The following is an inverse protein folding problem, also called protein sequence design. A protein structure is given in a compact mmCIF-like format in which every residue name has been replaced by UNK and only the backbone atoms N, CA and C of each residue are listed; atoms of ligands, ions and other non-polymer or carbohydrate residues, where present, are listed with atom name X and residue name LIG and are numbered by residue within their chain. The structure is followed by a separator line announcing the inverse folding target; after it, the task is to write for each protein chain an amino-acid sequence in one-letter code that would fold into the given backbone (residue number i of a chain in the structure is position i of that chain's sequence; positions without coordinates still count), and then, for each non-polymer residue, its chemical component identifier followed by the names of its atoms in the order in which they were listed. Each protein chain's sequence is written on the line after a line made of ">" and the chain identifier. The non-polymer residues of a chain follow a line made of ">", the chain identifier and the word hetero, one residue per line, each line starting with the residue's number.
data_IF_722947118177
#
_entry.id   IF_722947118177
#
_cell.length_a   1.000
_cell.length_b   1.000
_cell.length_c   1.000
_cell.angle_alpha   90.00
_cell.angle_beta   90.00
_cell.angle_gamma   90.00
#
_symmetry.space_group_name_H-M   'P 1'
#
loop_
_entity.id
_entity.type
_entity.pdbx_description
1 polymer ?
#
# COMPACT_ATOMS: atom_id res chain seq x y z
N UNK A 1 -9.47 24.09 14.68
CA UNK A 1 -8.67 23.63 13.80
C UNK A 1 -9.28 23.08 12.59
N UNK A 2 -9.13 23.19 11.09
CA UNK A 2 -10.17 22.88 10.59
C UNK A 2 -9.50 21.45 10.40
N UNK A 3 -10.17 20.32 10.61
CA UNK A 3 -9.62 19.10 10.14
C UNK A 3 -10.71 18.86 8.73
N UNK A 4 -9.32 18.97 7.66
CA UNK A 4 -9.58 18.48 6.44
C UNK A 4 -9.28 17.31 5.98
N UNK A 5 -10.06 16.95 5.43
CA UNK A 5 -9.59 15.50 4.39
C UNK A 5 -8.40 15.47 4.08
N UNK A 6 -7.38 14.47 4.56
CA UNK A 6 -5.90 14.58 4.17
C UNK A 6 -5.85 14.60 2.81
N UNK A 7 -5.07 15.05 2.23
CA UNK A 7 -4.50 14.19 1.09
C UNK A 7 -4.02 12.81 1.29
N UNK A 8 -4.31 11.86 -0.21
CA UNK A 8 -3.83 10.43 0.49
C UNK A 8 -2.33 11.06 0.22
N UNK A 9 -1.83 11.52 -1.02
CA UNK A 9 -0.01 11.34 -1.25
C UNK A 9 -0.03 12.09 -0.14
N UNK A 10 -0.11 13.06 0.90
CA UNK A 10 0.54 13.85 2.18
C UNK A 10 0.19 12.38 3.20
N UNK A 11 -0.90 11.99 3.46
CA UNK A 11 -0.77 10.79 4.62
C UNK A 11 -0.14 9.96 4.03
N UNK A 12 0.26 9.09 2.75
CA UNK A 12 1.19 8.06 2.65
C UNK A 12 2.43 8.51 2.43
N UNK A 13 2.60 9.62 2.68
CA UNK A 13 4.22 10.71 2.75
C UNK A 13 4.16 10.76 4.03
N UNK A 14 3.42 10.72 4.90
CA UNK A 14 3.71 10.91 6.38
C UNK A 14 3.63 9.56 7.18
N UNK A 15 3.03 8.51 6.60
CA UNK A 15 2.83 7.07 7.13
C UNK A 15 4.46 6.40 6.76
N UNK A 16 5.08 6.96 5.54
CA UNK A 16 6.40 6.62 5.19
C UNK A 16 7.26 7.26 6.20
N UNK A 17 7.05 7.96 6.05
CA UNK A 17 8.51 8.95 6.96
C UNK A 17 8.36 8.46 8.66
N UNK A 18 6.93 8.09 8.96
CA UNK A 18 7.01 7.07 10.30
C UNK A 18 7.32 6.33 10.45
N UNK A 19 7.29 5.32 9.73
CA UNK A 19 7.53 3.93 9.47
C UNK A 19 9.22 3.67 9.19
N UNK A 20 9.90 5.06 9.04
CA UNK A 20 11.40 4.97 8.83
C UNK A 20 11.98 4.50 10.32
N UNK A 21 12.78 3.54 10.44
CA UNK A 21 14.17 3.41 11.88
C UNK A 21 15.14 3.45 11.42
N UNK A 22 15.82 4.46 11.51
CA UNK A 22 17.49 4.99 11.16
C UNK A 22 18.34 3.78 11.70
N UNK A 23 18.95 2.94 10.62
CA UNK A 23 19.69 2.37 11.05
C UNK A 23 18.60 1.07 10.76
N UNK A 24 17.77 0.61 10.49
CA UNK A 24 16.87 -0.42 11.01
C UNK A 24 16.26 -0.27 9.41
N UNK A 25 15.50 0.49 9.39
CA UNK A 25 14.25 0.33 8.00
C UNK A 25 14.33 1.87 7.59
N UNK A 26 14.77 1.84 6.35
CA UNK A 26 14.38 2.86 5.19
C UNK A 26 13.17 2.89 4.40
N UNK A 27 12.13 3.14 4.29
CA UNK A 27 10.92 3.25 3.77
C UNK A 27 10.85 4.94 3.09
N UNK A 28 10.26 4.38 1.47
CA UNK A 28 10.94 6.04 0.88
C UNK A 28 8.88 5.83 0.06
N UNK A 29 8.83 7.09 -0.28
CA UNK A 29 7.26 6.99 -1.21
C UNK A 29 7.56 7.84 -2.45
N UNK A 30 6.97 7.25 -3.87
CA UNK A 30 6.75 8.44 -4.62
C UNK A 30 5.35 8.04 -5.19
N UNK A 31 5.28 8.98 -5.98
CA UNK A 31 3.96 9.41 -6.78
C UNK A 31 4.31 10.21 -8.32
N UNK A 32 3.73 10.06 -9.11
CA UNK A 32 3.45 10.70 -10.30
C UNK A 32 2.50 11.22 -9.94
N UNK A 33 1.32 11.55 -9.11
CA UNK A 33 0.01 12.56 -9.08
C UNK A 33 0.84 13.73 -8.50
N UNK A 34 -0.06 15.14 -9.14
CA UNK A 34 0.12 16.60 -8.54
C UNK A 34 -0.85 16.67 -7.66
N UNK A 35 -1.88 16.10 -7.48
CA UNK A 35 -2.89 16.46 -6.67
C UNK A 35 -3.79 14.82 -6.32
N UNK A 36 -4.71 14.86 -5.24
CA UNK A 36 -5.49 13.91 -5.51
C UNK A 36 -7.04 14.47 -5.31
N UNK A 37 -7.55 15.37 -5.06
CA UNK A 37 -8.82 16.12 -4.64
C UNK A 37 -9.75 15.76 -5.88
N UNK A 38 -9.34 14.97 -6.80
CA UNK A 38 -10.59 14.37 -7.57
C UNK A 38 -10.80 13.24 -7.18
N UNK A 39 -10.54 12.59 -5.94
CA UNK A 39 -9.86 11.09 -5.59
C UNK A 39 -11.66 11.33 -4.56
N UNK A 40 -12.63 9.78 -4.78
CA UNK A 40 -13.32 10.09 -3.85
C UNK A 40 -13.02 10.04 -2.16
N UNK A 41 -13.27 10.77 -1.18
CA UNK A 41 -12.74 10.68 0.07
C UNK A 41 -12.36 8.79 0.37
N UNK A 42 -13.78 7.88 0.41
CA UNK A 42 -13.46 6.63 0.58
C UNK A 42 -12.50 5.58 0.12
N UNK A 43 -12.34 6.29 -1.39
CA UNK A 43 -11.40 5.58 -1.80
C UNK A 43 -9.54 5.97 -1.49
N UNK A 44 -9.67 7.44 -1.05
CA UNK A 44 -8.18 7.63 -0.01
C UNK A 44 -7.92 7.32 1.31
N UNK A 45 -9.39 6.88 1.95
CA UNK A 45 -9.19 6.38 2.96
C UNK A 45 -9.12 5.21 3.28
N UNK A 46 -9.58 3.75 1.93
CA UNK A 46 -9.04 2.40 1.94
C UNK A 46 -8.13 2.48 1.28
N UNK A 47 -7.48 3.21 0.57
CA UNK A 47 -6.10 3.29 -0.02
C UNK A 47 -4.56 3.64 1.17
N UNK A 48 -4.98 4.35 1.72
CA UNK A 48 -4.43 4.44 2.94
C UNK A 48 -4.59 3.38 3.94
N UNK A 49 -5.65 2.88 4.12
CA UNK A 49 -5.57 1.80 5.06
C UNK A 49 -4.71 0.26 4.65
N UNK A 50 -4.88 0.12 3.14
CA UNK A 50 -4.47 -0.38 2.54
C UNK A 50 -2.70 -0.64 2.74
N UNK A 51 -2.23 0.24 2.46
CA UNK A 51 -0.75 1.00 3.10
C UNK A 51 -0.48 0.54 4.26
N UNK A 52 -1.44 0.71 4.83
CA UNK A 52 -0.35 0.90 6.37
C UNK A 52 -0.63 -1.18 6.50
N UNK A 53 -1.74 -1.53 6.44
CA UNK A 53 -1.72 -3.12 6.44
C UNK A 53 -0.56 -3.93 5.96
N UNK A 54 -0.14 -3.05 5.01
CA UNK A 54 0.71 -3.81 4.00
C UNK A 54 2.21 -3.91 4.78
N UNK A 55 2.56 -2.46 4.99
CA UNK A 55 4.20 -1.94 5.99
C UNK A 55 3.59 -2.38 6.97
N UNK A 56 2.44 -2.87 7.53
CA UNK A 56 2.85 -3.22 9.08
C UNK A 56 2.98 -5.34 8.94
N UNK A 57 2.87 -5.46 7.73
CA UNK A 57 2.82 -7.01 7.65
C UNK A 57 4.44 -7.42 7.14
N UNK A 58 4.91 -6.14 6.33
CA UNK A 58 6.19 -6.09 6.11
C UNK A 58 7.06 -5.99 7.51
N UNK A 59 6.83 -5.48 8.59
CA UNK A 59 7.57 -5.05 9.05
C UNK A 59 6.87 -6.50 10.33
N UNK A 60 6.05 -6.75 9.95
CA UNK A 60 5.66 -8.33 11.34
C UNK A 60 6.75 -9.58 11.20
N UNK A 61 6.55 -9.53 9.71
CA UNK A 61 6.80 -11.18 9.00
C UNK A 61 7.81 -11.13 8.11
N UNK A 62 8.09 -9.88 7.77
CA UNK A 62 9.76 -10.19 6.36
C UNK A 62 10.74 -9.64 6.68
N UNK A 63 11.19 -9.16 8.23
CA UNK A 63 12.44 -8.50 8.33
C UNK A 63 12.68 -7.65 7.54
N UNK A 64 12.34 -7.05 6.95
CA UNK A 64 12.66 -5.81 5.69
C UNK A 64 13.33 -4.66 6.33
N UNK A 65 14.35 -4.55 5.90
CA UNK A 65 15.25 -3.36 5.73
C UNK A 65 14.93 -2.33 4.83
N UNK A 66 14.21 -2.53 4.33
CA UNK A 66 13.86 -1.56 2.84
C UNK A 66 11.93 -1.70 2.54
N UNK A 67 11.38 -0.72 2.08
CA UNK A 67 10.11 -0.55 1.77
C UNK A 67 9.98 0.25 0.90
N UNK A 68 9.19 0.54 -0.28
CA UNK A 68 9.21 1.45 -1.12
C UNK A 68 7.85 1.03 -1.35
N UNK A 69 6.65 2.35 -1.28
CA UNK A 69 5.37 2.62 -2.01
C UNK A 69 5.65 3.53 -2.60
N UNK A 70 4.22 3.63 -3.46
CA UNK A 70 4.35 4.28 -4.55
C UNK A 70 2.53 4.37 -4.93
N UNK A 71 2.44 5.73 -6.07
CA UNK A 71 1.61 5.72 -6.14
C UNK A 71 1.37 5.91 -7.50
N UNK A 72 0.46 5.58 -8.13
CA UNK A 72 1.10 6.45 -9.82
C UNK A 72 -0.55 6.41 -10.54
N UNK A 73 -1.30 7.03 -11.07
CA UNK A 73 -2.00 7.45 -12.15
C UNK A 73 -1.62 6.71 -13.14
N UNK A 74 -2.81 5.64 -13.46
CA UNK A 74 -2.10 4.90 -14.81
C UNK A 74 -3.95 4.55 -15.31
N UNK A 75 -3.98 6.09 -15.96
CA UNK A 75 -5.89 5.94 -16.34
C UNK A 75 -6.33 4.68 -16.66
N UNK A 76 -7.20 3.96 -16.51
CA UNK A 76 -8.36 4.86 -15.90
C UNK A 76 -7.93 4.33 -14.07
N UNK A 77 -7.00 3.78 -14.08
CA UNK A 77 -6.60 3.19 -12.99
C UNK A 77 -5.84 4.25 -11.89
N UNK A 78 -6.22 3.47 -10.98
CA UNK A 78 -4.50 4.68 -9.63
C UNK A 78 -3.94 3.17 -9.48
N UNK A 79 -2.73 3.30 -8.99
CA UNK A 79 -2.08 1.80 -8.76
C UNK A 79 -1.22 2.27 -7.23
N UNK A 80 -1.32 1.76 -6.29
CA UNK A 80 -0.89 1.52 -5.42
C UNK A 80 -0.09 0.26 -5.28
N UNK A 81 1.12 0.59 -4.64
CA UNK A 81 2.29 -0.45 -4.53
C UNK A 81 3.33 -0.46 -3.61
N UNK A 82 3.33 -1.61 -2.69
CA UNK A 82 3.92 -1.62 -1.63
C UNK A 82 5.35 -2.91 -1.77
N UNK A 83 6.41 -2.06 -1.65
CA UNK A 83 7.01 -3.65 -1.98
C UNK A 83 7.99 -3.45 -0.57
N UNK A 84 8.48 -4.89 -0.47
CA UNK A 84 9.49 -4.85 1.03
C UNK A 84 10.49 -5.46 0.18
N UNK A 85 11.64 -5.66 0.80
CA UNK A 85 13.02 -6.28 0.40
C UNK A 85 13.09 -7.43 1.77
N UNK A 86 12.02 -7.87 2.60
CA UNK A 86 11.92 -9.38 3.36
C UNK A 86 11.65 -10.45 3.19
N UNK A 87 11.52 -11.15 3.66
CA UNK A 87 12.13 -12.61 3.63
C UNK A 87 11.53 -13.62 2.77
N UNK A 88 10.31 -12.90 2.50
CA UNK A 88 8.83 -13.21 1.66
C UNK A 88 8.14 -14.60 2.43
N UNK A 89 7.54 -14.44 1.83
CA UNK A 89 6.69 -15.88 2.33
C UNK A 89 6.51 -17.50 1.30
N UNK A 90 6.61 -18.17 1.44
CA UNK A 90 6.52 -19.12 0.87
C UNK A 90 5.61 -20.46 0.70
N UNK A 91 4.70 -20.48 2.31
CA UNK A 91 3.97 -20.92 2.57
C UNK A 91 2.53 -20.82 2.66
N UNK A 92 1.71 -20.95 1.74
CA UNK A 92 0.18 -21.03 1.80
C UNK A 92 -0.45 -20.73 3.10
N UNK A 93 0.20 -21.74 4.09
CA UNK A 93 -0.69 -22.05 5.33
C UNK A 93 -0.52 -20.09 5.79
N UNK A 94 0.82 -19.25 5.31
CA UNK A 94 0.92 -17.94 5.76
C UNK A 94 -0.38 -17.10 5.47
N UNK A 95 -0.58 -17.36 4.36
CA UNK A 95 -1.22 -16.30 3.26
C UNK A 95 -2.75 -17.08 3.53
N UNK A 96 -3.49 -17.97 3.98
CA UNK A 96 -3.94 -18.54 4.65
C UNK A 96 -4.61 -17.80 5.75
N UNK A 97 -3.45 -18.00 6.80
CA UNK A 97 -4.13 -17.65 8.51
C UNK A 97 -4.10 -15.98 8.07
N UNK A 98 -4.22 -15.05 7.19
CA UNK A 98 -4.50 -13.92 6.96
C UNK A 98 -3.60 -12.78 7.53
N UNK A 99 -2.37 -12.85 7.76
CA UNK A 99 -1.34 -12.04 7.82
C UNK A 99 -1.79 -10.62 7.46
N UNK A 100 -2.94 -10.33 7.64
CA UNK A 100 -3.42 -9.01 6.54
C UNK A 100 -3.79 -9.07 5.70
N UNK A 101 -3.88 -9.93 4.66
CA UNK A 101 -3.88 -10.18 3.31
C UNK A 101 -5.36 -10.35 3.13
N UNK A 102 -5.97 -11.03 4.18
CA UNK A 102 -7.90 -11.26 4.04
C UNK A 102 -8.31 -9.55 4.19
N UNK A 103 -7.64 -9.21 4.84
CA UNK A 103 -8.39 -7.80 5.26
C UNK A 103 -7.54 -6.92 4.04
N UNK A 104 -6.65 -7.15 3.47
CA UNK A 104 -6.31 -5.97 2.13
C UNK A 104 -7.28 -6.92 0.91
N UNK A 105 -7.40 -8.36 0.86
CA UNK A 105 -8.79 -8.43 0.02
C UNK A 105 -10.01 -8.21 0.12
N UNK A 106 -10.64 -7.58 1.22
CA UNK A 106 -11.73 -7.35 1.37
C UNK A 106 -11.92 -5.94 0.81
N UNK A 107 -10.69 -4.95 1.24
CA UNK A 107 -10.65 -3.23 1.22
C UNK A 107 -10.90 -3.22 -0.30
N UNK A 108 -9.66 -3.62 -0.45
CA UNK A 108 -9.43 -3.82 -2.44
C UNK A 108 -10.95 -3.99 -3.04
N UNK A 109 -11.15 -5.15 -2.78
CA UNK A 109 -12.44 -5.88 -3.46
C UNK A 109 -13.83 -4.31 -2.90
N UNK A 110 -13.97 -4.00 -1.80
CA UNK A 110 -14.54 -3.00 -1.96
C UNK A 110 -14.26 -1.69 -2.75
N UNK A 111 -13.36 -1.43 -2.87
CA UNK A 111 -13.16 -0.60 -3.81
C UNK A 111 -13.08 -0.88 -5.42
N UNK A 112 -13.60 -1.91 -5.71
CA UNK A 112 -13.98 -2.74 -7.00
C UNK A 112 -12.65 -2.87 -7.56
N UNK A 113 -11.06 -2.56 -7.22
CA UNK A 113 -9.87 -2.91 -7.85
C UNK A 113 -9.31 -4.33 -7.27
N UNK A 114 -8.20 -4.35 -8.24
CA UNK A 114 -7.91 -5.87 -8.23
C UNK A 114 -6.34 -5.52 -7.32
N UNK A 115 -5.91 -6.80 -6.73
CA UNK A 115 -4.90 -7.20 -5.91
C UNK A 115 -3.72 -8.28 -6.43
N UNK A 116 -2.65 -7.92 -6.39
CA UNK A 116 -1.27 -8.51 -6.78
C UNK A 116 -0.51 -8.70 -5.44
N UNK A 117 -0.20 -9.93 -5.31
CA UNK A 117 0.65 -10.33 -4.33
C UNK A 117 1.93 -11.31 -4.64
N UNK A 118 2.46 -11.04 -4.72
CA UNK A 118 4.08 -11.54 -5.45
C UNK A 118 5.13 -11.83 -3.70
N UNK A 119 5.22 -13.12 -3.76
CA UNK A 119 6.43 -13.08 -2.67
C UNK A 119 6.78 -14.20 -3.25
N UNK A 120 8.24 -14.20 -2.30
CA UNK A 120 9.05 -15.13 -3.09
C UNK A 120 10.33 -15.43 -1.84
N UNK A 121 10.53 -16.53 -1.68
CA UNK A 121 11.55 -16.61 -0.35
C UNK A 121 13.20 -16.04 -1.03
N UNK A 122 13.37 -15.26 0.70
CA UNK A 122 14.02 -14.16 -0.09
C UNK A 122 14.43 -13.31 -1.09
N UNK A 123 13.23 -12.91 -1.75
CA UNK A 123 13.34 -11.92 -2.60
C UNK A 123 11.89 -10.81 -2.12
N UNK A 124 11.81 -10.78 -0.87
CA UNK A 124 10.47 -9.82 -0.15
C UNK A 124 9.38 -9.93 -0.87
N UNK A 125 8.50 -8.72 -0.61
CA UNK A 125 6.66 -9.25 -1.00
C UNK A 125 6.32 -7.82 -1.68
N UNK A 126 5.78 -8.31 -2.80
CA UNK A 126 5.40 -7.01 -3.41
C UNK A 126 3.80 -7.17 -3.53
N UNK A 127 2.83 -6.34 -3.44
CA UNK A 127 1.63 -5.73 -3.13
C UNK A 127 1.20 -4.88 -4.27
N UNK A 128 0.32 -4.92 -5.31
CA UNK A 128 0.04 -3.87 -5.83
C UNK A 128 -1.41 -3.71 -6.43
N UNK A 129 -2.10 -2.60 -5.84
CA UNK A 129 -3.32 -2.22 -6.14
C UNK A 129 -3.53 -1.86 -7.07
N UNK A 130 -4.51 -1.95 -7.80
CA UNK A 130 -5.01 -1.40 -8.98
C UNK A 130 -6.87 -0.84 -8.68
N UNK A 131 -6.71 0.23 -8.65
CA UNK A 131 -8.65 1.05 -8.55
C UNK A 131 -9.01 1.72 -10.00
N UNK A 132 -10.07 1.30 -10.11
CA UNK A 132 -10.52 1.92 -11.38
C UNK A 132 -11.41 3.20 -10.75
N UNK A 133 -10.14 4.60 -11.36
CA UNK A 133 -11.19 5.83 -10.17
C UNK A 133 -11.85 6.80 -11.39
N UNK A 134 -12.28 5.91 -12.24
CA UNK A 134 -13.34 6.71 -12.66
C UNK A 134 -13.20 7.95 -13.77
N UNK A 135 -12.72 7.92 -14.45
CA UNK A 135 -12.68 9.01 -15.43
C UNK A 135 -14.15 9.45 -15.61
N UNK A 136 -14.12 10.44 -14.79
CA UNK A 136 -15.29 11.17 -14.96
C UNK A 136 -15.16 12.25 -16.12
N UNK A 137 -15.22 11.51 -16.97
CA UNK A 137 -15.40 11.46 -18.44
C UNK A 137 -15.96 13.46 -18.77
#
# INVERSE_FOLDING_TARGET
>A
MIIRDSSLIESLQMLVERSNIPGRLHCTFRSNLEDDESLPVLVRQDLLRIAQEAISNALRHAKSTAISVSLRSDPPNLILKVKDNGSGRTSEAETREGFGFVNLRARVKKLKGSLDIRTALGRGTSIVVSVPVGVSG
#
